data_IF_668789237304
#
_entry.id   IF_668789237304
#
_cell.length_a   1.000
_cell.length_b   1.000
_cell.length_c   1.000
_cell.angle_alpha   90.00
_cell.angle_beta   90.00
_cell.angle_gamma   90.00
#
_symmetry.space_group_name_H-M   'P 1'
#
loop_
_entity.id
_entity.type
_entity.pdbx_description
1 polymer ?
#
# COMPACT_ATOMS: atom_id res chain seq x y z
N UNK A 1 26.95 -25.16 -3.78
CA UNK A 1 27.52 -24.30 -2.97
C UNK A 1 26.63 -23.94 -1.62
N UNK A 2 26.98 -23.82 -0.54
CA UNK A 2 26.33 -23.81 0.73
C UNK A 2 27.18 -21.74 0.72
N UNK A 3 25.94 -21.03 0.40
CA UNK A 3 26.12 -19.72 0.24
C UNK A 3 26.67 -19.27 2.09
N UNK A 4 27.49 -18.13 1.99
CA UNK A 4 28.13 -17.99 3.48
C UNK A 4 26.98 -17.33 4.50
N UNK A 5 25.66 -16.74 3.74
CA UNK A 5 24.68 -16.57 4.48
C UNK A 5 24.03 -17.89 5.06
N UNK A 6 24.07 -19.18 4.44
CA UNK A 6 23.75 -20.41 5.29
C UNK A 6 25.05 -20.13 6.54
N UNK A 7 25.90 -20.58 6.07
CA UNK A 7 26.96 -20.59 7.01
C UNK A 7 26.64 -19.88 8.19
N UNK A 8 26.96 -19.10 8.49
CA UNK A 8 25.94 -18.07 9.61
C UNK A 8 24.83 -17.72 10.38
N UNK A 9 23.73 -18.87 9.28
CA UNK A 9 22.57 -19.35 9.99
C UNK A 9 21.86 -20.70 10.44
N UNK A 10 23.17 -21.02 10.40
CA UNK A 10 23.52 -22.48 10.25
C UNK A 10 24.80 -22.97 11.44
N UNK A 11 25.03 -21.94 12.50
CA UNK A 11 26.08 -22.15 13.39
C UNK A 11 25.86 -23.69 14.08
N UNK A 12 24.76 -24.04 14.57
CA UNK A 12 24.64 -25.12 14.74
C UNK A 12 24.65 -26.18 14.16
N UNK A 13 24.82 -26.45 13.31
CA UNK A 13 25.30 -27.30 12.09
C UNK A 13 27.00 -27.57 11.75
N UNK A 14 27.14 -26.02 11.89
CA UNK A 14 28.79 -25.90 11.60
C UNK A 14 29.33 -26.48 13.26
N UNK A 15 28.96 -25.81 14.10
CA UNK A 15 29.48 -26.49 15.43
C UNK A 15 28.99 -28.30 16.04
N UNK A 16 28.25 -28.61 15.49
CA UNK A 16 27.92 -30.49 15.25
C UNK A 16 29.22 -30.49 14.55
N UNK A 17 29.03 -30.37 13.21
CA UNK A 17 30.10 -31.43 12.29
C UNK A 17 31.42 -30.97 12.76
N UNK A 18 31.89 -29.54 13.41
CA UNK A 18 33.09 -29.78 14.43
C UNK A 18 33.54 -30.28 15.48
N UNK A 19 32.23 -30.56 16.35
CA UNK A 19 32.37 -31.85 17.20
C UNK A 19 32.54 -33.49 16.73
N UNK A 20 31.91 -33.69 15.30
CA UNK A 20 32.04 -34.93 15.20
C UNK A 20 33.84 -35.56 14.68
N UNK A 21 34.27 -34.27 13.70
CA UNK A 21 35.48 -34.18 13.43
C UNK A 21 36.87 -33.96 14.54
N UNK A 22 36.54 -33.02 15.74
CA UNK A 22 37.51 -33.35 16.69
C UNK A 22 37.49 -34.71 17.84
N UNK A 23 36.38 -35.33 17.91
CA UNK A 23 35.71 -36.41 18.75
C UNK A 23 37.00 -37.53 17.47
N UNK A 24 36.25 -37.49 16.44
CA UNK A 24 37.19 -38.85 15.29
C UNK A 24 38.71 -38.57 15.88
N UNK A 25 39.34 -37.28 15.65
CA UNK A 25 40.54 -36.93 15.53
C UNK A 25 41.36 -36.92 16.97
N UNK A 26 40.39 -36.97 18.40
CA UNK A 26 41.03 -36.97 19.49
C UNK A 26 40.69 -38.24 20.06
N UNK A 27 40.10 -39.40 19.59
CA UNK A 27 39.94 -40.53 19.98
C UNK A 27 41.71 -41.58 20.31
N UNK A 28 41.88 -41.19 19.49
CA UNK A 28 43.73 -42.38 19.52
C UNK A 28 44.24 -41.12 21.33
N UNK A 29 43.81 -40.37 21.18
CA UNK A 29 44.74 -39.82 22.49
C UNK A 29 43.84 -39.75 24.21
N UNK A 30 42.81 -40.66 23.73
CA UNK A 30 42.27 -40.59 24.79
C UNK A 30 41.22 -39.84 25.83
N UNK A 31 41.15 -38.49 24.43
CA UNK A 31 40.12 -37.02 25.02
C UNK A 31 39.16 -37.66 24.34
N UNK A 32 38.35 -37.17 25.28
CA UNK A 32 36.76 -36.82 24.94
C UNK A 32 36.29 -35.47 24.34
N UNK A 33 35.73 -35.16 23.46
CA UNK A 33 35.23 -33.96 23.24
C UNK A 33 33.86 -33.90 23.86
N UNK A 34 32.99 -32.95 24.81
CA UNK A 34 31.89 -32.90 25.26
C UNK A 34 31.14 -31.80 23.98
N UNK A 35 31.68 -30.74 24.03
CA UNK A 35 31.05 -29.28 23.77
C UNK A 35 31.94 -28.83 22.67
N UNK A 36 31.59 -28.22 21.34
CA UNK A 36 32.07 -27.60 20.08
C UNK A 36 31.31 -26.15 20.41
N UNK A 37 31.95 -24.95 20.63
CA UNK A 37 30.48 -24.20 20.22
C UNK A 37 31.63 -22.76 19.98
N UNK A 38 31.63 -22.47 18.76
CA UNK A 38 31.86 -21.45 17.93
C UNK A 38 31.65 -20.16 18.21
N UNK A 39 33.30 -19.00 18.85
CA UNK A 39 32.97 -17.81 18.99
C UNK A 39 33.23 -16.81 18.26
N UNK A 40 33.72 -16.35 17.51
CA UNK A 40 33.71 -15.10 16.47
C UNK A 40 33.82 -15.71 15.13
N UNK A 41 33.40 -15.82 13.79
CA UNK A 41 33.42 -15.86 12.58
C UNK A 41 33.97 -14.21 12.03
N UNK A 42 35.48 -13.97 11.55
CA UNK A 42 35.53 -12.63 11.19
C UNK A 42 36.06 -12.57 9.51
N UNK A 43 34.55 -11.56 9.04
CA UNK A 43 34.87 -11.44 7.46
C UNK A 43 35.37 -10.41 6.99
N UNK A 44 36.27 -11.02 5.94
CA UNK A 44 36.79 -9.76 5.74
C UNK A 44 35.88 -8.58 4.94
N UNK A 45 36.24 -7.28 5.38
CA UNK A 45 35.87 -5.78 5.31
C UNK A 45 34.72 -6.11 3.71
N UNK A 46 35.48 -6.07 2.99
CA UNK A 46 35.50 -6.26 1.15
C UNK A 46 34.01 -7.27 1.00
N UNK A 47 34.14 -8.34 1.76
CA UNK A 47 32.92 -9.54 1.43
C UNK A 47 32.08 -8.76 1.85
N UNK A 48 32.14 -7.91 3.56
CA UNK A 48 30.79 -7.93 4.07
C UNK A 48 29.80 -6.90 3.66
N UNK A 49 31.03 -5.97 3.07
CA UNK A 49 30.17 -4.68 2.13
C UNK A 49 29.65 -5.23 0.73
N UNK A 50 30.12 -6.20 -0.06
CA UNK A 50 29.47 -6.70 -1.19
C UNK A 50 28.38 -7.29 -0.64
N UNK A 51 28.38 -8.57 0.19
CA UNK A 51 27.03 -9.09 0.71
C UNK A 51 26.27 -8.41 1.27
N UNK A 52 26.14 -6.55 1.95
CA UNK A 52 25.12 -6.08 2.41
C UNK A 52 24.59 -5.50 0.98
N UNK A 53 25.39 -4.81 -0.05
CA UNK A 53 24.83 -4.51 -0.87
C UNK A 53 24.05 -4.87 -1.81
N UNK A 54 24.32 -6.77 -2.08
CA UNK A 54 23.65 -7.68 -2.41
C UNK A 54 22.24 -7.79 -1.95
N UNK A 55 21.99 -7.97 -0.42
CA UNK A 55 21.46 -8.16 0.24
C UNK A 55 20.15 -6.92 0.43
N UNK A 56 20.13 -5.99 0.23
CA UNK A 56 19.57 -4.58 0.23
C UNK A 56 19.48 -4.40 -1.59
N UNK A 57 19.97 -4.54 -2.57
CA UNK A 57 19.47 -4.77 -3.61
C UNK A 57 18.39 -6.02 -3.97
N UNK A 58 18.30 -7.09 -3.14
CA UNK A 58 17.66 -8.26 -2.99
C UNK A 58 16.16 -7.89 -2.27
N UNK A 59 16.51 -7.16 -1.07
CA UNK A 59 15.40 -6.90 -0.59
C UNK A 59 14.69 -5.38 -1.28
N UNK A 60 14.87 -4.84 -2.40
CA UNK A 60 14.58 -3.40 -2.71
C UNK A 60 13.84 -4.27 -4.11
N UNK A 61 13.97 -5.12 -4.82
CA UNK A 61 13.68 -5.50 -5.42
C UNK A 61 12.22 -6.42 -5.10
N UNK A 62 12.34 -7.48 -3.88
CA UNK A 62 10.83 -7.64 -3.53
C UNK A 62 10.00 -6.58 -2.60
N UNK A 63 10.49 -5.53 -2.39
CA UNK A 63 9.62 -4.69 -1.89
C UNK A 63 8.71 -4.19 -3.39
N UNK A 64 9.49 -3.99 -4.39
CA UNK A 64 9.12 -3.62 -5.82
C UNK A 64 7.82 -4.44 -5.88
N UNK A 65 7.99 -5.65 -6.12
CA UNK A 65 7.16 -7.25 -6.77
C UNK A 65 6.04 -7.00 -5.67
N UNK A 66 6.30 -7.55 -4.34
CA UNK A 66 4.80 -7.03 -3.06
C UNK A 66 4.50 -5.97 -3.37
N UNK A 67 4.68 -4.28 -3.37
CA UNK A 67 4.21 -3.20 -4.17
C UNK A 67 3.17 -3.20 -5.34
N UNK A 68 3.41 -3.78 -6.45
CA UNK A 68 3.05 -4.06 -7.65
C UNK A 68 1.62 -4.77 -7.30
N UNK A 69 2.22 -6.28 -6.54
CA UNK A 69 1.42 -7.17 -6.38
C UNK A 69 -0.32 -6.70 -5.18
N UNK A 70 0.73 -6.05 -4.62
CA UNK A 70 -0.39 -4.84 -3.57
C UNK A 70 -1.45 -3.68 -4.72
N UNK A 71 -1.06 -3.47 -5.18
CA UNK A 71 -1.64 -2.31 -6.19
C UNK A 71 -2.43 -2.95 -6.99
N UNK A 72 -2.07 -4.22 -7.67
CA UNK A 72 -2.52 -4.95 -8.55
C UNK A 72 -4.07 -5.63 -7.66
N UNK A 73 -3.85 -6.09 -6.40
CA UNK A 73 -5.11 -6.64 -5.75
C UNK A 73 -6.15 -5.22 -5.26
N UNK A 74 -5.61 -4.38 -4.79
CA UNK A 74 -5.86 -2.85 -4.42
C UNK A 74 -7.17 -2.37 -5.94
N UNK A 75 -6.38 -2.06 -7.05
CA UNK A 75 -7.34 -2.18 -8.20
C UNK A 75 -8.56 -3.01 -8.41
N UNK A 76 -8.11 -4.30 -8.35
CA UNK A 76 -9.29 -5.36 -8.56
C UNK A 76 -10.42 -5.06 -7.84
N UNK A 77 -10.19 -4.71 -6.45
CA UNK A 77 -11.07 -4.76 -5.03
C UNK A 77 -11.80 -3.23 -5.56
N UNK A 78 -11.20 -2.33 -5.78
CA UNK A 78 -11.68 -0.88 -6.21
C UNK A 78 -12.50 -1.25 -7.56
N UNK A 79 -12.12 -2.20 -8.40
CA UNK A 79 -13.10 -2.00 -9.95
C UNK A 79 -14.17 -2.51 -9.12
N UNK A 80 -14.52 -3.95 -8.57
CA UNK A 80 -15.46 -4.57 -7.64
C UNK A 80 -16.31 -4.04 -7.44
N UNK A 81 -15.81 -2.80 -6.11
CA UNK A 81 -16.52 -1.54 -5.28
C UNK A 81 -17.46 -0.71 -6.50
N UNK A 82 -16.47 -0.52 -7.63
CA UNK A 82 -17.18 0.62 -8.21
C UNK A 82 -18.54 0.24 -9.27
N UNK A 83 -17.91 -1.97 -9.42
CA UNK A 83 -19.13 -1.97 -10.49
C UNK A 83 -20.49 -2.18 -9.28
N UNK A 84 -20.46 -2.91 -8.25
CA UNK A 84 -21.24 -2.74 -6.71
C UNK A 84 -21.95 -1.24 -6.80
N UNK A 85 -21.40 -0.13 -7.01
CA UNK A 85 -21.83 0.95 -6.75
C UNK A 85 -22.86 1.64 -7.91
N UNK A 86 -22.19 1.02 -9.19
CA UNK A 86 -22.60 1.78 -10.51
C UNK A 86 -24.14 0.77 -10.61
N UNK A 87 -24.21 -0.47 -9.85
CA UNK A 87 -25.77 -1.39 -10.27
C UNK A 87 -26.46 -0.75 -8.86
N UNK A 88 -25.94 0.17 -8.38
CA UNK A 88 -26.71 1.08 -6.92
C UNK A 88 -26.35 2.73 -7.00
N UNK A 89 -27.51 3.14 -7.56
CA UNK A 89 -27.32 4.79 -7.80
C UNK A 89 -27.22 5.32 -6.22
N UNK A 90 -27.85 4.55 -5.53
CA UNK A 90 -27.92 5.18 -4.26
C UNK A 90 -27.00 4.83 -3.06
N UNK A 91 -25.82 3.66 -3.75
CA UNK A 91 -25.13 3.30 -2.73
C UNK A 91 -24.05 5.05 -2.91
N UNK A 92 -24.10 5.01 -3.91
CA UNK A 92 -23.07 6.57 -4.40
C UNK A 92 -23.60 7.78 -3.80
N UNK A 93 -24.83 7.90 -3.24
CA UNK A 93 -25.42 9.26 -2.29
C UNK A 93 -24.97 8.83 -1.05
N UNK A 94 -25.29 7.68 -0.54
CA UNK A 94 -24.41 7.36 1.23
C UNK A 94 -22.91 7.43 1.11
N UNK A 95 -22.49 6.93 0.44
CA UNK A 95 -20.98 7.34 0.41
C UNK A 95 -20.62 8.89 0.50
N UNK A 96 -21.17 9.56 -0.63
CA UNK A 96 -21.42 11.19 -0.23
C UNK A 96 -21.74 11.37 1.08
N UNK A 97 -22.73 11.21 1.40
CA UNK A 97 -22.97 11.59 3.49
C UNK A 97 -21.94 10.94 4.13
N UNK A 98 -21.38 9.63 3.89
CA UNK A 98 -20.67 9.14 4.79
C UNK A 98 -19.13 10.26 4.54
N UNK A 99 -18.97 10.38 3.46
CA UNK A 99 -17.71 11.55 3.24
C UNK A 99 -17.54 12.94 3.70
N UNK A 100 -19.23 13.31 3.60
CA UNK A 100 -19.51 14.89 4.44
C UNK A 100 -19.10 14.68 5.69
N UNK A 101 -19.80 13.62 6.40
CA UNK A 101 -19.63 13.04 7.78
C UNK A 101 -18.75 12.97 8.20
N UNK A 102 -17.76 12.55 7.33
CA UNK A 102 -15.75 12.16 8.27
C UNK A 102 -15.26 13.15 8.52
N UNK A 103 -15.26 14.42 7.44
CA UNK A 103 -15.15 16.02 7.02
C UNK A 103 -15.43 16.22 8.14
N UNK A 104 -17.08 16.83 8.56
CA UNK A 104 -17.54 17.83 9.39
C UNK A 104 -17.10 16.88 10.85
N UNK A 105 -16.69 15.69 11.25
CA UNK A 105 -16.00 15.04 12.48
C UNK A 105 -14.33 15.92 12.03
N UNK A 106 -13.96 16.50 11.59
CA UNK A 106 -12.25 16.74 11.08
C UNK A 106 -12.67 18.46 11.37
N UNK A 107 -13.43 18.89 12.37
CA UNK A 107 -13.14 20.59 12.79
C UNK A 107 -13.35 21.22 11.77
N UNK A 108 -13.17 21.50 10.53
CA UNK A 108 -12.87 22.52 9.42
C UNK A 108 -14.46 23.10 9.12
N UNK A 109 -14.53 24.61 9.55
CA UNK A 109 -16.33 25.11 9.61
C UNK A 109 -16.90 25.79 7.78
N UNK A 110 -16.12 24.86 6.59
CA UNK A 110 -16.41 25.21 5.41
C UNK A 110 -16.31 23.91 5.25
N UNK A 111 -18.08 23.56 4.59
CA UNK A 111 -18.76 22.44 4.35
C UNK A 111 -18.93 22.94 2.76
N UNK A 112 -17.73 23.14 1.35
CA UNK A 112 -18.05 23.72 0.42
C UNK A 112 -19.32 22.42 0.13
N UNK A 113 -20.38 22.43 -0.17
CA UNK A 113 -21.11 21.70 -1.01
C UNK A 113 -21.07 21.56 -2.63
N UNK A 114 -20.99 20.61 -3.36
CA UNK A 114 -21.09 20.70 -4.57
C UNK A 114 -22.03 19.84 -4.62
N UNK A 115 -23.05 21.22 -5.60
CA UNK A 115 -24.45 21.18 -5.78
C UNK A 115 -24.16 20.44 -7.49
N UNK A 116 -24.44 19.70 -7.58
CA UNK A 116 -24.78 18.89 -8.89
C UNK A 116 -24.81 20.05 -10.06
N UNK A 117 -24.13 19.84 -10.94
CA UNK A 117 -24.11 20.98 -12.20
C UNK A 117 -25.87 21.00 -13.20
N UNK A 118 -26.55 20.19 -12.84
CA UNK A 118 -27.87 19.27 -13.32
C UNK A 118 -28.64 20.41 -12.69
N UNK A 119 -28.64 20.64 -11.35
CA UNK A 119 -29.83 21.53 -10.64
C UNK A 119 -28.98 23.01 -10.98
N UNK A 120 -27.88 23.38 -11.65
CA UNK A 120 -27.56 24.62 -11.95
C UNK A 120 -28.04 25.18 -13.26
N UNK A 121 -28.52 23.99 -13.97
CA UNK A 121 -29.10 24.09 -15.59
C UNK A 121 -30.33 24.56 -15.31
N UNK A 122 -31.18 23.92 -14.54
CA UNK A 122 -32.58 24.00 -14.45
C UNK A 122 -32.95 25.73 -13.50
N UNK A 123 -32.42 26.24 -12.60
CA UNK A 123 -32.15 27.24 -12.60
C UNK A 123 -31.99 28.38 -13.64
N UNK A 124 -30.58 28.13 -14.31
CA UNK A 124 -30.98 29.45 -15.01
C UNK A 124 -32.06 29.52 -16.47
N UNK A 125 -32.59 27.99 -16.74
CA UNK A 125 -33.67 28.05 -17.71
C UNK A 125 -34.70 28.53 -16.84
N UNK A 126 -35.02 28.45 -15.92
CA UNK A 126 -36.41 28.92 -15.04
C UNK A 126 -36.08 30.89 -15.07
N UNK A 127 -35.33 30.96 -15.35
CA UNK A 127 -34.95 32.55 -15.32
C UNK A 127 -35.07 33.00 -16.28
N UNK A 128 -34.51 32.19 -17.32
CA UNK A 128 -34.58 32.90 -18.94
C UNK A 128 -35.98 32.58 -19.14
N UNK A 129 -36.77 31.74 -19.08
CA UNK A 129 -38.08 31.62 -19.00
C UNK A 129 -38.89 32.87 -18.29
N UNK A 130 -38.71 33.17 -17.47
CA UNK A 130 -39.31 34.25 -16.35
C UNK A 130 -39.27 35.47 -17.15
N UNK A 131 -37.71 35.99 -17.46
CA UNK A 131 -37.18 37.26 -17.92
C UNK A 131 -37.81 37.37 -19.52
N UNK A 132 -38.38 36.09 -20.24
CA UNK A 132 -38.99 36.52 -21.68
C UNK A 132 -40.16 36.42 -21.32
N UNK A 133 -40.70 36.34 -20.33
CA UNK A 133 -42.60 36.08 -19.98
C UNK A 133 -43.00 37.59 -19.31
N UNK A 134 -41.52 38.46 -18.54
CA UNK A 134 -41.58 39.45 -18.19
C UNK A 134 -41.14 40.28 -19.32
N UNK A 135 -40.92 40.46 -19.88
CA UNK A 135 -40.33 41.15 -21.43
C UNK A 135 -41.20 41.32 -21.88
N UNK A 136 -42.26 39.79 -22.05
CA UNK A 136 -43.12 39.71 -23.22
C UNK A 136 -44.48 40.91 -22.62
N UNK A 137 -44.63 40.43 -21.68
CA UNK A 137 -45.76 40.98 -20.38
C UNK A 137 -45.38 42.68 -20.90
N UNK A 138 -44.38 43.53 -20.63
CA UNK A 138 -43.79 44.36 -20.93
C UNK A 138 -43.89 45.37 -22.37
N UNK A 139 -43.73 44.40 -23.36
CA UNK A 139 -43.96 44.67 -24.28
C UNK A 139 -45.52 44.97 -24.68
N UNK A 140 -46.47 43.69 -24.57
CA UNK A 140 -47.46 43.88 -24.58
C UNK A 140 -48.15 44.98 -23.98
N UNK A 141 -47.87 45.17 -23.32
CA UNK A 141 -48.43 46.27 -21.86
C UNK A 141 -48.39 47.92 -22.64
N UNK A 142 -46.70 47.93 -23.01
CA UNK A 142 -46.81 49.28 -23.77
C UNK A 142 -47.29 49.18 -25.51
N UNK A 143 -48.30 48.11 -26.06
CA UNK A 143 -48.66 48.55 -27.50
C UNK A 143 -50.11 48.91 -26.86
N UNK A 144 -50.63 49.39 -25.94
CA UNK A 144 -52.42 49.04 -25.46
C UNK A 144 -52.75 50.86 -24.94
#
# INVERSE_FOLDING_TARGET
>A
MKTLTEMLTEREAIAQLCETILDEGTEHWGVKVERVEVKDIRLPQQLTRAMAAEAEAAREARAKVVAAEGEQKASRALKEAADVIQANPVALQLRHLQALSSIAAEHNSTIVFPVPVEMFGIIIFKINLILKKIIFRCIYEQKR
#
